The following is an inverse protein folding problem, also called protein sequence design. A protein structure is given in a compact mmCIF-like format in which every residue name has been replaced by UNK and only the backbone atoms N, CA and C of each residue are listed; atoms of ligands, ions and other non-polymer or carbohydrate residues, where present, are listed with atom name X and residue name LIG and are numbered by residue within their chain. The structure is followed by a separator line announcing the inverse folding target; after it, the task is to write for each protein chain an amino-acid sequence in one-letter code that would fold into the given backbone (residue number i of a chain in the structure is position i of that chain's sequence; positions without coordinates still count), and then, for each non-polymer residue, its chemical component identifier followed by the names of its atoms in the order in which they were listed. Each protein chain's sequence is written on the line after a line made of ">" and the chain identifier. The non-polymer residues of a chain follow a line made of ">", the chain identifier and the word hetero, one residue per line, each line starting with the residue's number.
data_IF_777519924762
#
_entry.id   IF_777519924762
#
_cell.length_a   1.000
_cell.length_b   1.000
_cell.length_c   1.000
_cell.angle_alpha   90.00
_cell.angle_beta   90.00
_cell.angle_gamma   90.00
#
_symmetry.space_group_name_H-M   'P 1'
#
loop_
_entity.id
_entity.type
_entity.pdbx_description
1 polymer ?
#
# COMPACT_ATOMS: atom_id res chain seq x y z
N UNK A 1 43.94 15.67 14.55
CA UNK A 1 43.94 14.53 13.74
C UNK A 1 42.33 15.43 12.77
N UNK A 2 42.33 16.05 12.04
CA UNK A 2 41.58 16.62 10.93
C UNK A 2 40.84 16.05 9.70
N UNK A 3 39.37 15.34 10.47
CA UNK A 3 38.17 15.23 9.26
C UNK A 3 38.91 15.77 8.25
N UNK A 4 38.85 15.09 6.84
CA UNK A 4 38.69 15.87 5.37
C UNK A 4 37.42 15.80 5.48
N UNK A 5 36.88 17.61 4.53
CA UNK A 5 35.39 17.45 3.98
C UNK A 5 35.78 17.34 2.80
N UNK A 6 34.16 16.67 2.81
CA UNK A 6 33.84 15.95 1.14
C UNK A 6 34.03 17.39 -0.19
N UNK A 7 35.33 17.68 -0.97
CA UNK A 7 35.15 18.38 -2.18
C UNK A 7 34.46 17.80 -3.25
N UNK A 8 32.65 18.69 -3.24
CA UNK A 8 31.98 18.39 -4.18
C UNK A 8 32.25 18.97 -5.49
N UNK A 9 32.28 17.92 -6.28
CA UNK A 9 32.67 18.28 -7.65
C UNK A 9 31.73 18.69 -8.43
N UNK A 10 31.79 20.00 -8.85
CA UNK A 10 31.23 21.17 -9.63
C UNK A 10 30.86 20.22 -10.89
N UNK A 11 31.00 18.95 -11.44
CA UNK A 11 30.67 18.48 -12.55
C UNK A 11 29.71 17.20 -12.30
N UNK A 12 29.72 17.21 -11.02
CA UNK A 12 28.63 16.16 -10.45
C UNK A 12 27.15 16.56 -10.21
N UNK A 13 27.19 17.59 -9.44
CA UNK A 13 25.89 18.65 -9.54
C UNK A 13 25.50 19.15 -10.86
N UNK A 14 26.50 19.72 -11.83
CA UNK A 14 26.37 20.02 -13.44
C UNK A 14 24.90 19.04 -13.97
N UNK A 15 25.74 17.52 -13.83
CA UNK A 15 25.01 16.31 -14.77
C UNK A 15 23.55 16.25 -13.83
N UNK A 16 23.29 16.46 -12.37
CA UNK A 16 22.44 16.41 -11.74
C UNK A 16 21.41 17.21 -12.37
N UNK A 17 21.52 18.39 -11.99
CA UNK A 17 20.94 19.82 -13.05
C UNK A 17 20.07 19.28 -13.70
N UNK A 18 21.15 18.89 -14.95
CA UNK A 18 20.27 18.71 -16.35
C UNK A 18 19.83 17.52 -16.39
N UNK A 19 19.78 16.29 -15.89
CA UNK A 19 19.14 15.32 -15.59
C UNK A 19 17.63 15.49 -15.12
N UNK A 20 17.42 16.25 -13.99
CA UNK A 20 16.30 17.05 -13.72
C UNK A 20 15.66 17.59 -14.39
N UNK A 21 16.03 18.92 -15.19
CA UNK A 21 15.51 19.63 -15.81
C UNK A 21 15.11 19.14 -17.30
N UNK A 22 15.66 17.80 -18.06
CA UNK A 22 15.37 16.95 -18.92
C UNK A 22 14.14 16.14 -18.63
N UNK A 23 14.03 15.31 -17.13
CA UNK A 23 12.88 14.17 -16.82
C UNK A 23 11.60 15.72 -16.14
N UNK A 24 11.45 16.72 -15.93
CA UNK A 24 10.51 17.98 -16.09
C UNK A 24 10.55 18.32 -17.08
N UNK A 25 11.13 18.81 -17.88
CA UNK A 25 10.64 18.49 -19.27
C UNK A 25 9.82 17.65 -20.14
N UNK A 26 10.35 16.21 -19.84
CA UNK A 26 10.13 14.91 -20.25
C UNK A 26 8.33 15.01 -19.55
N UNK A 27 8.19 14.87 -18.39
CA UNK A 27 6.88 14.83 -17.68
C UNK A 27 5.99 15.74 -18.18
N UNK A 28 6.06 17.18 -18.80
CA UNK A 28 5.08 18.17 -19.08
C UNK A 28 4.92 18.25 -20.75
N UNK A 29 6.26 17.51 -21.34
CA UNK A 29 6.09 17.64 -22.77
C UNK A 29 5.21 16.53 -23.47
N UNK A 30 5.58 15.27 -22.42
CA UNK A 30 4.26 13.97 -23.25
C UNK A 30 2.78 14.69 -22.89
N UNK A 31 2.24 14.70 -21.92
CA UNK A 31 0.93 15.06 -21.65
C UNK A 31 0.09 16.32 -22.36
N UNK A 32 1.83 17.35 -22.57
CA UNK A 32 0.97 18.48 -23.24
C UNK A 32 1.13 18.32 -24.64
N UNK A 33 2.14 17.39 -25.58
CA UNK A 33 2.29 16.97 -27.09
C UNK A 33 0.82 16.09 -27.31
N UNK A 34 0.38 15.23 -26.82
CA UNK A 34 -0.75 14.77 -26.66
C UNK A 34 -2.42 15.73 -26.47
N UNK A 35 -2.34 16.17 -25.24
CA UNK A 35 -3.49 17.23 -25.23
C UNK A 35 -3.36 18.43 -26.43
N UNK A 36 -2.77 19.00 -26.85
CA UNK A 36 -2.55 19.68 -27.87
C UNK A 36 -2.59 19.64 -29.17
N UNK A 37 -1.82 18.66 -29.45
CA UNK A 37 -1.14 18.40 -31.12
C UNK A 37 -1.26 16.49 -31.51
N UNK A 38 -1.88 15.85 -30.75
CA UNK A 38 -2.23 14.51 -31.45
C UNK A 38 -3.76 14.35 -30.52
N UNK A 39 -4.81 14.91 -30.68
CA UNK A 39 -6.10 15.21 -30.42
C UNK A 39 -6.74 13.96 -30.59
N UNK A 40 -6.50 12.90 -31.64
CA UNK A 40 -7.23 11.82 -32.26
C UNK A 40 -6.77 10.32 -31.58
N UNK A 41 -5.80 10.14 -30.59
CA UNK A 41 -5.09 9.12 -29.45
C UNK A 41 -6.46 8.81 -28.40
N UNK A 42 -7.11 7.62 -28.77
CA UNK A 42 -7.88 7.12 -27.50
C UNK A 42 -6.29 6.45 -26.33
N UNK A 43 -6.81 6.76 -24.97
CA UNK A 43 -6.12 6.23 -24.56
C UNK A 43 -4.59 7.10 -24.07
N UNK A 44 -4.66 8.70 -24.55
CA UNK A 44 -3.50 9.43 -23.84
C UNK A 44 -3.43 10.16 -22.44
N UNK A 45 -2.24 10.41 -22.10
CA UNK A 45 -1.36 10.96 -20.72
C UNK A 45 -2.94 11.75 -20.07
N UNK A 46 -4.14 12.61 -20.38
CA UNK A 46 -4.54 13.13 -20.01
C UNK A 46 -5.80 12.42 -19.46
N UNK A 47 -6.02 11.13 -19.96
CA UNK A 47 -7.16 10.50 -19.61
C UNK A 47 -6.80 9.22 -18.19
N UNK A 48 -5.47 9.48 -18.23
CA UNK A 48 -4.47 8.70 -17.00
C UNK A 48 -5.04 9.85 -16.03
N UNK A 49 -4.50 10.86 -15.86
CA UNK A 49 -4.29 12.32 -14.66
C UNK A 49 -6.10 12.13 -14.81
N UNK A 50 -6.71 12.13 -15.64
CA UNK A 50 -8.37 12.53 -15.40
C UNK A 50 -8.85 10.77 -14.22
N UNK A 51 -8.29 9.35 -13.88
CA UNK A 51 -8.58 9.02 -13.43
C UNK A 51 -8.07 8.98 -11.55
N UNK A 52 -6.57 10.14 -11.41
CA UNK A 52 -6.04 10.38 -10.30
C UNK A 52 -7.25 10.66 -9.12
N UNK A 53 -8.59 11.53 -9.49
CA UNK A 53 -8.82 11.74 -8.48
C UNK A 53 -9.85 10.68 -7.93
N UNK A 54 -10.34 9.63 -8.92
CA UNK A 54 -10.86 8.45 -8.55
C UNK A 54 -9.69 7.50 -7.69
N UNK A 55 -8.64 7.56 -8.52
CA UNK A 55 -7.25 6.69 -7.58
C UNK A 55 -6.87 7.12 -5.91
N UNK A 56 -7.14 8.47 -5.80
CA UNK A 56 -6.63 9.18 -4.78
C UNK A 56 -7.86 8.90 -3.90
N UNK A 57 -9.52 8.77 -3.98
CA UNK A 57 -10.59 8.43 -3.60
C UNK A 57 -10.48 6.99 -2.88
N UNK A 58 -10.49 6.04 -3.65
CA UNK A 58 -10.08 4.85 -3.64
C UNK A 58 -9.05 4.19 -2.70
N UNK A 59 -8.27 4.74 -2.59
CA UNK A 59 -6.30 4.79 -1.64
C UNK A 59 -7.30 5.20 -0.56
N UNK A 60 -7.87 6.48 -0.25
CA UNK A 60 -8.31 6.90 1.07
C UNK A 60 -9.13 6.66 1.51
N UNK A 61 -10.36 6.26 0.79
CA UNK A 61 -11.18 4.85 1.25
C UNK A 61 -11.05 3.62 1.74
N UNK A 62 -9.87 2.56 0.67
CA UNK A 62 -9.63 1.60 1.50
C UNK A 62 -8.58 1.51 2.63
N UNK A 63 -7.50 3.21 2.78
CA UNK A 63 -6.54 2.77 3.96
C UNK A 63 -7.82 3.14 5.28
N UNK A 64 -9.19 4.30 4.87
CA UNK A 64 -9.79 4.46 5.96
C UNK A 64 -10.45 3.09 6.58
N UNK A 65 -11.02 2.18 5.77
CA UNK A 65 -12.04 1.16 6.08
C UNK A 65 -10.97 -0.21 6.48
N UNK A 66 -10.02 -0.23 5.91
CA UNK A 66 -8.79 -1.39 6.19
C UNK A 66 -8.12 -0.96 7.39
N UNK A 67 -7.73 0.32 7.62
CA UNK A 67 -7.38 0.57 9.04
C UNK A 67 -8.01 0.15 10.76
N UNK A 68 -9.51 0.63 9.93
CA UNK A 68 -10.44 0.51 10.85
C UNK A 68 -10.73 -0.96 11.22
N UNK A 69 -10.72 -1.89 10.25
CA UNK A 69 -10.41 -3.33 10.36
C UNK A 69 -9.79 -3.89 11.24
N UNK A 70 -8.11 -3.19 10.58
CA UNK A 70 -6.82 -3.83 11.27
C UNK A 70 -7.28 -3.49 12.97
N UNK A 71 -7.70 -2.29 13.35
CA UNK A 71 -7.96 -2.22 14.60
C UNK A 71 -8.91 -3.26 15.52
N UNK A 72 -10.31 -3.29 14.72
CA UNK A 72 -10.91 -4.13 15.22
C UNK A 72 -10.37 -6.05 15.27
N UNK A 73 -9.84 -6.07 14.32
CA UNK A 73 -9.43 -7.42 14.31
C UNK A 73 -8.27 -7.54 15.47
N UNK A 74 -7.42 -6.83 14.78
CA UNK A 74 -6.00 -6.51 16.26
C UNK A 74 -6.35 -6.08 17.41
N UNK A 75 -7.65 -5.93 17.90
CA UNK A 75 -8.13 -5.82 19.51
C UNK A 75 -8.66 -7.07 19.50
N UNK A 76 -9.31 -7.70 18.75
CA UNK A 76 -10.08 -9.09 19.45
C UNK A 76 -9.08 -10.16 19.34
N UNK A 77 -8.43 -9.92 18.33
CA UNK A 77 -6.80 -11.15 17.83
C UNK A 77 -5.93 -11.02 19.50
N UNK A 78 -5.54 -9.56 19.50
CA UNK A 78 -4.58 -9.15 20.85
C UNK A 78 -5.22 -9.76 22.02
N UNK A 79 -6.25 -9.34 22.69
CA UNK A 79 -7.10 -9.76 23.55
C UNK A 79 -7.02 -11.31 23.84
N UNK A 80 -7.50 -11.94 22.70
CA UNK A 80 -7.42 -13.61 22.38
C UNK A 80 -6.27 -14.10 22.83
N UNK A 81 -5.09 -13.57 22.65
CA UNK A 81 -3.40 -14.01 23.13
C UNK A 81 -3.01 -13.89 24.47
N UNK A 82 -3.80 -12.64 24.96
CA UNK A 82 -3.90 -12.75 26.50
C UNK A 82 -4.59 -13.84 27.36
N UNK A 83 -5.17 -14.59 26.72
CA UNK A 83 -6.18 -15.32 27.64
C UNK A 83 -5.29 -16.49 27.88
N UNK A 84 -5.81 -17.16 28.84
CA UNK A 84 -5.34 -18.16 29.94
C UNK A 84 -5.21 -19.50 28.91
N UNK A 85 -6.46 -19.76 28.64
CA UNK A 85 -7.00 -20.91 27.62
C UNK A 85 -6.27 -21.34 26.60
N UNK A 86 -5.64 -22.24 26.74
CA UNK A 86 -5.02 -22.47 25.22
C UNK A 86 -5.59 -23.62 24.16
N UNK A 87 -6.73 -23.49 24.32
CA UNK A 87 -7.57 -23.43 22.96
C UNK A 87 -7.76 -22.41 22.51
N UNK A 88 -7.61 -20.78 22.73
CA UNK A 88 -8.11 -19.53 22.18
C UNK A 88 -6.61 -19.40 21.84
N UNK A 89 -5.57 -19.15 22.96
CA UNK A 89 -4.40 -18.60 22.65
C UNK A 89 -3.22 -19.39 21.58
N UNK A 90 -3.63 -20.56 21.28
CA UNK A 90 -3.05 -21.37 20.23
C UNK A 90 -3.33 -20.89 18.65
N UNK A 91 -5.15 -20.86 18.67
CA UNK A 91 -5.54 -20.55 17.21
C UNK A 91 -5.51 -18.91 17.07
N UNK A 92 -5.35 -17.91 17.77
CA UNK A 92 -5.05 -16.73 17.76
C UNK A 92 -3.38 -16.65 17.64
N UNK A 93 -2.59 -17.46 18.17
CA UNK A 93 -1.12 -17.11 17.74
C UNK A 93 -0.48 -17.96 16.51
N UNK A 94 -1.43 -19.11 16.17
CA UNK A 94 -0.76 -19.41 14.22
C UNK A 94 -1.43 -18.10 13.64
N UNK A 95 -3.08 -17.92 13.82
CA UNK A 95 -2.93 -16.23 12.91
C UNK A 95 -2.00 -15.26 12.87
N UNK A 96 -1.93 -14.81 13.46
CA UNK A 96 -0.33 -14.03 13.87
C UNK A 96 0.83 -14.07 13.20
N UNK A 97 1.10 -15.19 13.44
CA UNK A 97 3.12 -15.91 12.79
C UNK A 97 1.90 -15.99 11.44
N UNK A 98 1.23 -16.93 10.94
CA UNK A 98 0.96 -16.57 9.65
C UNK A 98 0.98 -15.32 8.44
N UNK A 99 -0.20 -14.76 9.17
CA UNK A 99 -0.74 -13.63 8.59
C UNK A 99 0.80 -12.71 8.25
N UNK A 100 1.23 -12.77 9.28
CA UNK A 100 2.67 -11.97 9.16
C UNK A 100 3.72 -12.04 8.28
N UNK A 101 3.40 -13.78 7.48
CA UNK A 101 4.20 -14.66 7.18
C UNK A 101 4.44 -14.25 5.16
N UNK A 102 2.94 -14.24 5.09
CA UNK A 102 2.00 -13.95 3.74
C UNK A 102 2.71 -12.65 3.58
N UNK A 103 2.80 -12.08 2.18
CA UNK A 103 3.11 -10.85 1.72
C UNK A 103 1.69 -10.61 1.47
N UNK A 104 1.08 -9.39 1.45
CA UNK A 104 -0.68 -8.34 1.69
C UNK A 104 -0.42 -8.82 -0.03
N UNK A 105 0.38 -8.45 -0.92
CA UNK A 105 -0.39 -8.71 -2.15
C UNK A 105 -0.87 -9.89 -2.41
N UNK A 106 -0.12 -11.60 -2.31
CA UNK A 106 -0.69 -12.64 -2.29
C UNK A 106 -1.69 -12.85 -1.41
N UNK A 107 -1.94 -12.28 -0.40
CA UNK A 107 -3.26 -12.72 0.17
C UNK A 107 -4.11 -11.40 -0.15
N UNK A 108 -4.16 -10.51 -1.02
CA UNK A 108 -5.15 -9.60 -1.90
C UNK A 108 -5.71 -10.79 -3.00
N UNK A 109 -4.67 -10.81 -3.57
CA UNK A 109 -4.68 -11.88 -4.76
C UNK A 109 -5.61 -13.45 -4.41
N UNK A 110 -5.26 -13.79 -3.34
CA UNK A 110 -5.86 -15.12 -3.00
C UNK A 110 -7.41 -14.74 -2.46
N UNK A 111 -7.74 -13.46 -2.07
CA UNK A 111 -9.26 -12.93 -1.66
C UNK A 111 -10.12 -12.40 -2.80
N UNK A 112 -9.32 -11.75 -3.49
CA UNK A 112 -9.95 -11.96 -4.82
C UNK A 112 -10.20 -12.25 -6.01
N UNK A 113 -8.89 -13.20 -6.67
CA UNK A 113 -9.01 -14.01 -7.43
C UNK A 113 -9.60 -15.68 -6.91
N UNK A 114 -8.81 -16.46 -6.15
CA UNK A 114 -9.11 -17.51 -5.67
C UNK A 114 -10.67 -18.07 -4.85
N UNK A 115 -10.63 -17.06 -4.00
CA UNK A 115 -11.84 -17.16 -2.73
C UNK A 115 -12.80 -16.76 -3.77
N UNK A 116 -12.88 -15.61 -4.85
CA UNK A 116 -13.81 -14.68 -5.49
C UNK A 116 -14.45 -15.61 -6.63
N UNK A 117 -13.75 -16.73 -6.83
CA UNK A 117 -14.73 -18.02 -7.77
C UNK A 117 -15.91 -18.62 -6.79
N UNK A 118 -15.44 -18.71 -5.83
CA UNK A 118 -16.56 -19.45 -5.00
C UNK A 118 -17.36 -18.39 -4.29
N UNK A 119 -17.09 -17.11 -3.94
CA UNK A 119 -18.00 -15.70 -3.08
C UNK A 119 -17.42 -14.18 -3.74
N UNK A 120 -18.73 -14.27 -4.95
CA UNK A 120 -18.88 -13.15 -5.43
C UNK A 120 -18.25 -11.59 -4.35
N UNK A 121 -16.95 -11.26 -4.47
CA UNK A 121 -16.57 -10.44 -3.76
C UNK A 121 -16.01 -9.32 -4.21
N UNK A 122 -17.09 -8.13 -4.02
CA UNK A 122 -16.20 -6.36 -4.75
C UNK A 122 -14.89 -6.40 -4.41
N UNK A 123 -14.17 -5.76 -5.41
CA UNK A 123 -12.78 -5.00 -5.07
C UNK A 123 -12.48 -4.78 -3.79
N UNK A 124 -13.75 -3.94 -3.66
CA UNK A 124 -13.36 -2.58 -2.19
C UNK A 124 -13.35 -3.77 -0.80
N UNK A 125 -14.07 -5.03 -1.19
CA UNK A 125 -14.40 -5.83 0.50
C UNK A 125 -13.05 -7.09 0.53
N UNK A 126 -12.63 -7.02 -0.63
CA UNK A 126 -11.82 -8.10 -0.61
C UNK A 126 -10.43 -6.95 -0.24
N UNK A 127 -10.18 -5.80 -0.65
CA UNK A 127 -9.05 -5.03 -0.47
C UNK A 127 -8.86 -4.80 0.86
N UNK A 128 -10.06 -4.65 1.76
CA UNK A 128 -10.46 -3.82 2.92
C UNK A 128 -10.60 -5.23 4.06
N UNK A 129 -10.75 -6.56 3.60
CA UNK A 129 -10.57 -7.65 4.22
C UNK A 129 -8.94 -8.18 4.50
N UNK A 130 -8.54 -8.26 3.06
CA UNK A 130 -6.97 -8.38 2.90
C UNK A 130 -5.95 -7.18 3.94
N UNK A 131 -6.29 -6.20 3.82
CA UNK A 131 -5.65 -5.92 4.61
C UNK A 131 -6.13 -5.71 6.01
N UNK A 132 -7.41 -5.41 6.47
CA UNK A 132 -7.67 -5.74 7.91
C UNK A 132 -7.38 -6.96 8.56
N UNK A 133 -7.24 -8.38 7.91
CA UNK A 133 -6.24 -9.21 8.80
C UNK A 133 -4.91 -9.12 8.49
N UNK A 134 -4.41 -8.82 7.27
CA UNK A 134 -2.85 -8.67 7.44
C UNK A 134 -2.49 -7.55 8.31
N UNK A 135 -3.22 -6.51 8.79
CA UNK A 135 -2.44 -5.50 9.48
C UNK A 135 -3.07 -5.69 11.24
N UNK A 136 -4.30 -6.48 11.05
CA UNK A 136 -4.87 -6.85 12.55
C UNK A 136 -4.02 -8.37 13.10
N UNK A 137 -3.20 -8.84 12.18
CA UNK A 137 -2.02 -9.56 13.25
C UNK A 137 -1.02 -8.53 13.84
N UNK A 138 -0.61 -7.81 12.78
CA UNK A 138 0.57 -6.94 13.21
C UNK A 138 -0.03 -5.56 14.26
N UNK A 139 -1.21 -5.42 14.68
CA UNK A 139 -1.99 -4.75 15.55
C UNK A 139 -2.35 -5.18 16.37
N UNK A 140 -2.58 -6.92 16.68
CA UNK A 140 -2.51 -7.12 17.58
C UNK A 140 -1.42 -7.76 18.88
N UNK A 141 -0.12 -6.87 18.59
CA UNK A 141 0.98 -7.02 19.42
C UNK A 141 1.56 -5.34 19.66
N UNK A 142 0.59 -4.52 19.06
CA UNK A 142 0.58 -3.59 19.44
C UNK A 142 -0.53 -2.94 20.77
N UNK A 143 -1.61 -3.78 20.26
CA UNK A 143 -2.29 -3.53 21.94
C UNK A 143 -1.92 -4.55 22.62
N UNK A 144 -1.40 -5.50 22.47
CA UNK A 144 -0.87 -6.78 23.62
C UNK A 144 0.42 -5.96 24.49
N UNK A 145 1.53 -5.09 23.85
CA UNK A 145 2.41 -4.05 24.18
C UNK A 145 1.76 -3.07 25.12
N UNK A 146 0.40 -2.41 25.07
CA UNK A 146 0.30 -1.20 25.35
C UNK A 146 -0.85 -2.12 26.83
N UNK A 147 -1.30 -2.82 26.44
CA UNK A 147 -2.01 -3.52 27.77
C UNK A 147 -1.07 -4.19 28.68
#
# INVERSE_FOLDING_TARGET
>A
MSIPSPSQNKSQTWAWNLAVLMSFIFLVYLPAKEAFIAKEQTGGYVELLSLLPSGIFYTLLVTLLGSASAIVVGLLVGLGKLSENPFIRVPVTFYIEVLRGIPLLVLLFYIYYALGEFVHTPALAAAVAGFGFSYGAYMADVFRAGI
#
